data_IF_396188565687
#
_entry.id   IF_396188565687
#
_cell.length_a   1.000
_cell.length_b   1.000
_cell.length_c   1.000
_cell.angle_alpha   90.00
_cell.angle_beta   90.00
_cell.angle_gamma   90.00
#
_symmetry.space_group_name_H-M   'P 1'
#
loop_
_entity.id
_entity.type
_entity.pdbx_description
1 polymer ?
#
# COMPACT_ATOMS: atom_id res chain seq x y z
N UNK A 1 -22.87 -6.72 -10.12
CA UNK A 1 -24.01 -8.23 -9.91
C UNK A 1 -24.18 -8.70 -8.25
N UNK A 2 -23.31 -9.24 -7.84
CA UNK A 2 -23.97 -9.90 -6.42
C UNK A 2 -23.92 -9.18 -5.22
N UNK A 3 -23.79 -8.11 -5.89
CA UNK A 3 -24.44 -6.93 -4.47
C UNK A 3 -25.78 -7.04 -3.75
N UNK A 4 -26.16 -6.07 -2.92
CA UNK A 4 -27.42 -5.43 -2.77
C UNK A 4 -27.98 -4.07 -2.65
N UNK A 5 -29.08 -3.71 -2.59
CA UNK A 5 -30.53 -4.19 -2.47
C UNK A 5 -30.66 -4.69 -4.18
N UNK A 6 -30.10 -3.95 -5.48
CA UNK A 6 -30.67 -4.22 -6.68
C UNK A 6 -29.93 -5.42 -7.65
N UNK A 7 -29.11 -5.76 -6.62
CA UNK A 7 -28.34 -7.05 -7.84
C UNK A 7 -27.55 -5.87 -8.93
N UNK A 8 -27.43 -5.09 -9.20
CA UNK A 8 -26.94 -4.24 -9.95
C UNK A 8 -24.83 -4.87 -10.96
N UNK A 9 -24.81 -4.55 -11.65
CA UNK A 9 -23.66 -4.98 -12.50
C UNK A 9 -22.84 -3.56 -13.49
N UNK A 10 -21.61 -3.51 -13.33
CA UNK A 10 -20.51 -2.93 -13.97
C UNK A 10 -21.53 -1.27 -14.14
N UNK A 11 -21.80 -0.62 -15.07
CA UNK A 11 -22.35 0.41 -15.42
C UNK A 11 -23.86 0.76 -15.27
N UNK A 12 -24.16 -0.28 -14.86
CA UNK A 12 -25.53 0.19 -14.38
C UNK A 12 -24.88 0.63 -12.51
N UNK A 13 -24.11 0.66 -12.34
CA UNK A 13 -24.16 1.29 -11.04
C UNK A 13 -23.86 2.47 -10.75
N UNK A 14 -24.06 3.67 -10.55
CA UNK A 14 -23.60 4.69 -10.64
C UNK A 14 -22.56 4.77 -10.58
N UNK A 15 -21.42 6.25 -10.99
CA UNK A 15 -20.35 5.98 -11.25
C UNK A 15 -20.16 6.76 -9.17
N UNK A 16 -20.58 7.24 -8.92
CA UNK A 16 -20.54 7.79 -7.69
C UNK A 16 -20.44 6.41 -6.50
N UNK A 17 -21.43 5.59 -6.81
CA UNK A 17 -20.98 4.27 -5.69
C UNK A 17 -19.76 3.15 -6.20
N UNK A 18 -19.36 3.15 -7.38
CA UNK A 18 -18.31 2.65 -7.63
C UNK A 18 -17.12 3.33 -7.41
N UNK A 19 -16.69 4.55 -7.50
CA UNK A 19 -16.02 5.51 -6.82
C UNK A 19 -15.85 5.03 -5.29
N UNK A 20 -17.10 5.14 -4.26
CA UNK A 20 -17.48 5.38 -2.88
C UNK A 20 -17.08 3.71 -2.27
N UNK A 21 -17.03 2.97 -3.31
CA UNK A 21 -17.06 1.41 -2.61
C UNK A 21 -15.68 1.05 -2.64
N UNK A 22 -14.87 1.16 -3.52
CA UNK A 22 -13.68 0.40 -2.78
C UNK A 22 -13.55 1.23 -1.68
N UNK A 23 -12.99 2.35 -1.47
CA UNK A 23 -12.40 3.36 -0.56
C UNK A 23 -13.31 3.43 0.57
N UNK A 24 -14.33 3.11 0.83
CA UNK A 24 -15.02 2.53 1.64
C UNK A 24 -14.92 1.42 2.54
N UNK A 25 -14.40 0.39 1.40
CA UNK A 25 -13.87 -1.03 2.15
C UNK A 25 -12.19 -0.91 2.67
N UNK A 26 -11.24 -0.06 1.59
CA UNK A 26 -10.23 0.13 2.42
C UNK A 26 -10.12 1.13 3.73
N UNK A 27 -11.05 1.37 3.80
CA UNK A 27 -11.25 2.33 4.97
C UNK A 27 -11.86 1.43 6.35
N UNK A 28 -12.48 0.64 6.01
CA UNK A 28 -13.32 -0.54 6.94
C UNK A 28 -11.79 -1.72 7.19
N UNK A 29 -11.05 -2.10 6.32
CA UNK A 29 -9.82 -2.55 6.38
C UNK A 29 -8.16 -2.42 7.14
N UNK A 30 -8.30 -0.62 7.13
CA UNK A 30 -7.34 -0.73 7.89
C UNK A 30 -7.57 0.04 8.55
N UNK A 31 -9.43 0.42 9.18
CA UNK A 31 -9.75 0.79 10.74
C UNK A 31 -9.69 -0.17 11.61
N UNK A 32 -9.25 -0.14 13.13
CA UNK A 32 -9.52 -0.69 14.14
C UNK A 32 -10.55 -1.09 14.47
N UNK A 33 -11.20 -2.16 14.77
CA UNK A 33 -12.59 -1.98 15.44
C UNK A 33 -12.51 -3.16 16.14
N UNK A 34 -13.80 -3.29 17.44
CA UNK A 34 -13.49 -3.58 18.66
C UNK A 34 -13.53 -5.17 18.51
N UNK A 35 -13.10 -5.58 17.43
CA UNK A 35 -13.57 -7.34 17.20
C UNK A 35 -12.44 -7.65 15.52
N UNK A 36 -11.48 -7.17 15.48
CA UNK A 36 -11.08 -7.29 14.33
C UNK A 36 -9.77 -6.78 14.46
N UNK A 37 -8.62 -7.49 13.77
CA UNK A 37 -7.72 -7.03 13.58
C UNK A 37 -7.18 -5.79 12.42
N UNK A 38 -6.94 -4.64 12.33
CA UNK A 38 -6.82 -3.61 11.30
C UNK A 38 -5.78 -4.32 10.12
N UNK A 39 -5.75 -4.29 9.15
CA UNK A 39 -4.63 -4.60 8.18
C UNK A 39 -3.71 -3.50 7.64
N UNK A 40 -2.68 -4.14 7.88
CA UNK A 40 -2.10 -2.71 7.18
C UNK A 40 -2.11 -2.15 5.85
N UNK A 41 -2.12 -0.75 5.69
CA UNK A 41 -2.27 -0.45 4.28
C UNK A 41 -1.63 -0.68 2.85
N UNK A 42 -0.24 -1.53 3.07
CA UNK A 42 -0.05 -2.15 2.14
C UNK A 42 -1.04 -3.51 1.99
N UNK A 43 -1.44 -3.90 3.29
CA UNK A 43 -2.05 -5.68 2.78
C UNK A 43 -3.71 -4.69 2.26
N UNK A 44 -4.19 -3.87 2.89
CA UNK A 44 -5.53 -3.75 2.26
C UNK A 44 -5.40 -2.85 0.93
N UNK A 45 -4.22 -2.46 0.39
CA UNK A 45 -3.94 -1.54 -1.01
C UNK A 45 -4.01 -3.10 -1.79
N UNK A 46 -3.41 -4.11 -1.83
CA UNK A 46 -3.10 -5.23 -2.73
C UNK A 46 -4.52 -5.89 -2.16
N UNK A 47 -5.21 -5.90 -1.31
CA UNK A 47 -6.17 -6.76 -1.42
C UNK A 47 -7.54 -5.66 -2.25
N UNK A 48 -7.49 -4.31 -1.82
CA UNK A 48 -8.33 -3.39 -3.09
C UNK A 48 -7.78 -4.03 -4.60
N UNK A 49 -6.32 -4.41 -4.71
CA UNK A 49 -5.81 -4.27 -6.10
C UNK A 49 -6.36 -5.77 -6.54
N UNK A 50 -6.37 -6.79 -5.62
CA UNK A 50 -6.18 -8.18 -6.20
C UNK A 50 -8.56 -8.68 -6.52
N UNK A 51 -9.01 -7.46 -6.30
CA UNK A 51 -10.79 -7.50 -6.23
C UNK A 51 -10.97 -6.37 -7.45
N UNK A 52 -10.04 -5.74 -8.09
CA UNK A 52 -10.53 -5.09 -9.54
C UNK A 52 -11.19 -5.88 -10.61
N UNK A 53 -12.01 -5.61 -11.06
CA UNK A 53 -12.66 -6.59 -12.23
C UNK A 53 -13.92 -7.46 -11.49
N UNK A 54 -14.13 -7.65 -9.71
CA UNK A 54 -14.66 -8.93 -9.49
C UNK A 54 -15.72 -8.17 -8.65
N UNK A 55 -14.93 -7.23 -7.77
CA UNK A 55 -15.92 -6.69 -6.43
C UNK A 55 -15.67 -5.21 -6.94
N UNK A 56 -15.00 -4.65 -7.37
CA UNK A 56 -14.64 -3.44 -7.75
C UNK A 56 -14.50 -2.55 -9.57
N UNK A 57 -14.62 -1.64 -9.64
CA UNK A 57 -14.78 -1.03 -11.34
C UNK A 57 -12.94 -1.34 -11.43
N UNK A 58 -12.58 -1.53 -12.30
CA UNK A 58 -10.99 -1.75 -12.90
C UNK A 58 -10.63 -0.21 -13.10
N UNK A 59 -11.46 0.42 -13.31
CA UNK A 59 -10.66 2.47 -13.79
C UNK A 59 -10.71 2.79 -12.50
N UNK A 60 -12.18 2.55 -11.30
CA UNK A 60 -10.99 3.35 -10.08
C UNK A 60 -10.79 2.90 -9.23
N UNK A 61 -10.24 1.20 -9.26
CA UNK A 61 -8.96 0.58 -8.74
C UNK A 61 -7.98 1.02 -9.14
N UNK A 62 -7.63 1.65 -10.73
CA UNK A 62 -6.20 2.21 -11.37
C UNK A 62 -6.51 3.40 -10.77
N UNK A 63 -7.05 4.29 -10.57
CA UNK A 63 -7.22 5.42 -9.87
C UNK A 63 -6.47 5.45 -8.63
N UNK A 64 -7.44 4.43 -7.66
CA UNK A 64 -7.12 4.58 -6.72
C UNK A 64 -5.91 4.01 -6.42
N UNK A 65 -5.51 3.28 -6.89
CA UNK A 65 -4.24 2.32 -6.67
C UNK A 65 -2.85 3.67 -7.04
N UNK A 66 -3.04 4.48 -7.73
CA UNK A 66 -2.03 5.68 -8.57
C UNK A 66 -2.15 6.74 -7.18
N UNK A 67 -3.03 6.83 -5.99
CA UNK A 67 -3.17 7.83 -5.36
C UNK A 67 -2.82 7.67 -3.56
N UNK A 68 -3.19 6.03 -3.32
CA UNK A 68 -3.15 5.81 -2.26
C UNK A 68 -1.47 4.88 -2.08
N UNK A 69 -0.78 5.42 -1.02
CA UNK A 69 0.26 4.89 -1.11
C UNK A 69 0.23 3.35 0.01
N UNK A 70 0.37 2.57 -0.40
CA UNK A 70 1.05 1.44 0.45
C UNK A 70 1.65 1.37 1.54
N UNK A 71 2.88 1.95 1.67
CA UNK A 71 3.72 2.22 2.41
C UNK A 71 4.06 4.11 2.05
N UNK A 72 2.95 4.47 3.50
CA UNK A 72 3.29 5.95 3.66
C UNK A 72 4.38 6.44 3.90
N UNK A 73 4.61 7.47 3.76
CA UNK A 73 5.74 8.22 4.45
C UNK A 73 6.19 8.27 6.19
N UNK A 74 7.10 7.78 6.20
CA UNK A 74 7.47 7.65 8.12
C UNK A 74 7.13 5.57 8.13
N UNK A 75 7.03 5.37 7.39
CA UNK A 75 6.71 3.63 7.39
C UNK A 75 8.12 3.27 7.43
N UNK A 76 8.51 2.57 8.30
CA UNK A 76 10.03 1.37 8.34
C UNK A 76 9.38 0.27 7.69
N UNK A 77 10.67 -0.39 6.67
CA UNK A 77 10.72 -1.30 5.64
C UNK A 77 11.98 -1.92 5.72
N UNK A 78 11.52 -3.16 5.64
CA UNK A 78 12.83 -3.86 5.40
C UNK A 78 12.31 -4.46 4.00
N UNK A 79 13.70 -3.74 3.14
CA UNK A 79 14.09 -4.59 1.66
C UNK A 79 13.86 -6.47 1.60
N UNK A 80 14.08 -6.23 0.44
CA UNK A 80 14.37 -8.03 0.16
C UNK A 80 16.05 -8.35 0.23
N UNK A 81 16.47 -7.22 -0.07
CA UNK A 81 18.52 -7.52 0.44
C UNK A 81 18.65 -7.63 2.19
N UNK A 82 17.38 -7.54 2.91
CA UNK A 82 17.60 -7.68 4.50
C UNK A 82 18.00 -6.00 5.07
N UNK A 83 17.94 -4.98 4.02
CA UNK A 83 18.38 -3.92 4.23
C UNK A 83 16.94 -2.93 5.04
N UNK A 84 17.23 -2.05 6.26
CA UNK A 84 16.46 -1.54 7.07
C UNK A 84 16.14 0.01 6.75
N UNK A 85 15.01 0.69 6.29
CA UNK A 85 15.44 2.04 6.09
C UNK A 85 13.33 2.98 6.31
N UNK A 86 13.84 4.03 6.03
CA UNK A 86 12.12 4.83 6.27
C UNK A 86 12.06 5.26 4.82
N UNK A 87 10.54 4.85 4.70
CA UNK A 87 10.11 5.41 3.59
C UNK A 87 10.15 7.35 3.61
N UNK A 88 10.87 8.05 2.58
CA UNK A 88 10.71 9.27 2.98
C UNK A 88 10.09 10.17 1.60
N UNK A 89 10.16 10.20 1.01
CA UNK A 89 9.24 10.58 -0.39
C UNK A 89 8.79 9.93 -1.22
N UNK A 90 7.48 9.93 -1.70
CA UNK A 90 6.15 9.07 -2.70
C UNK A 90 6.16 10.41 -4.10
N UNK A 91 6.37 9.46 -5.34
CA UNK A 91 5.79 9.97 -6.43
C UNK A 91 4.56 10.20 -6.86
N UNK A 92 4.03 11.15 -7.00
CA UNK A 92 2.30 10.24 -7.68
C UNK A 92 2.59 9.29 -8.83
N UNK A 93 1.71 8.62 -8.95
CA UNK A 93 1.29 7.71 -9.86
C UNK A 93 2.71 6.88 -9.88
N UNK A 94 3.42 6.21 -9.18
CA UNK A 94 4.15 5.50 -8.59
C UNK A 94 4.04 5.19 -6.98
N UNK A 95 2.82 5.62 -6.55
CA UNK A 95 2.59 5.12 -4.88
C UNK A 95 3.48 3.91 -4.26
N UNK A 96 3.49 3.05 -5.13
CA UNK A 96 3.75 1.30 -4.24
C UNK A 96 5.27 1.64 -4.53
N UNK A 97 6.21 1.88 -5.18
CA UNK A 97 7.66 2.33 -4.92
C UNK A 97 7.80 3.51 -4.79
N UNK A 98 7.99 3.88 -3.32
CA UNK A 98 8.75 4.95 -2.79
C UNK A 98 9.90 5.11 -2.80
N UNK A 99 10.28 6.16 -2.20
CA UNK A 99 12.22 6.80 -2.03
C UNK A 99 12.15 6.04 -0.48
N UNK A 100 13.47 5.17 -0.08
CA UNK A 100 13.97 4.94 1.20
C UNK A 100 15.21 5.20 1.86
N UNK A 101 14.92 5.49 2.66
CA UNK A 101 16.68 6.22 3.22
C UNK A 101 16.70 5.25 4.08
N UNK A 102 18.17 4.00 3.64
CA UNK A 102 18.59 3.43 4.28
C UNK A 102 19.67 3.76 5.71
N UNK A 103 19.24 3.07 6.93
CA UNK A 103 19.52 3.13 7.95
C UNK A 103 20.30 1.96 8.70
N UNK A 104 19.93 1.05 8.15
CA UNK A 104 20.90 -0.39 8.98
C UNK A 104 21.26 -1.73 7.65
N UNK A 105 22.19 -2.24 7.64
CA UNK A 105 22.56 -3.44 6.92
C UNK A 105 21.47 -4.39 7.06
N UNK A 106 22.21 -5.80 6.41
CA UNK A 106 20.98 -6.78 6.17
C UNK A 106 21.44 -7.40 7.41
N UNK A 107 22.44 -6.84 8.59
CA UNK A 107 22.93 -7.73 9.60
C UNK A 107 21.94 -6.58 11.08
N UNK A 108 21.32 -5.75 10.46
CA UNK A 108 20.70 -4.76 11.43
C UNK A 108 21.86 -3.76 12.09
N UNK A 109 23.29 -3.74 11.55
CA UNK A 109 24.04 -2.81 12.18
C UNK A 109 24.04 -0.98 11.14
N UNK A 110 24.15 -0.12 12.18
CA UNK A 110 23.79 0.83 11.82
C UNK A 110 24.84 1.79 10.38
N UNK A 111 24.41 2.44 9.38
CA UNK A 111 24.94 2.35 8.14
C UNK A 111 25.66 3.83 8.86
N UNK A 112 27.11 4.36 8.81
CA UNK A 112 27.72 5.21 9.08
C UNK A 112 26.96 6.50 8.03
N UNK A 113 26.66 6.14 6.95
CA UNK A 113 25.61 7.23 6.00
C UNK A 113 25.14 6.69 5.60
N UNK A 114 23.69 7.32 5.84
CA UNK A 114 22.56 6.79 5.28
C UNK A 114 21.95 7.23 4.18
N UNK A 115 22.07 5.82 3.34
CA UNK A 115 21.46 5.92 1.65
C UNK A 115 19.90 6.13 1.46
N UNK A 116 19.76 7.04 0.52
CA UNK A 116 18.34 7.11 -0.59
C UNK A 116 18.28 6.32 -1.90
N UNK A 117 17.47 5.21 -1.55
CA UNK A 117 17.35 4.37 -2.91
C UNK A 117 15.92 4.89 -3.92
N UNK A 118 15.58 4.82 -4.33
CA UNK A 118 14.05 5.14 -5.13
C UNK A 118 14.04 3.41 -5.75
N UNK A 119 13.02 3.22 -4.92
CA UNK A 119 12.03 1.58 -5.46
C UNK A 119 11.80 1.93 -6.77
N UNK A 120 11.28 2.84 -7.25
CA UNK A 120 10.62 3.18 -8.67
C UNK A 120 11.51 3.16 -9.96
N UNK A 121 13.12 3.34 -9.67
CA UNK A 121 13.89 3.06 -10.67
C UNK A 121 14.91 2.11 -10.34
N UNK A 122 14.35 0.96 -8.87
CA UNK A 122 15.25 -0.31 -9.06
C UNK A 122 14.37 -0.81 -8.89
N UNK A 123 14.40 -2.33 -10.02
CA UNK A 123 13.78 -3.46 -10.41
C UNK A 123 13.84 -4.77 -9.13
N UNK A 124 15.77 -4.29 -8.94
CA UNK A 124 15.67 -5.76 -7.99
C UNK A 124 15.32 -5.70 -6.79
N UNK A 125 15.27 -4.67 -5.92
CA UNK A 125 15.01 -4.22 -4.61
C UNK A 125 13.34 -4.16 -4.38
N UNK A 126 12.89 -5.04 -3.75
CA UNK A 126 11.36 -4.42 -3.09
C UNK A 126 11.65 -4.31 -1.32
N UNK A 127 9.92 -3.88 -0.99
CA UNK A 127 9.72 -3.80 0.07
C UNK A 127 9.01 -5.50 0.60
N UNK A 128 9.98 -6.10 1.80
CA UNK A 128 9.49 -7.40 1.66
C UNK A 128 8.72 -7.38 3.44
N UNK A 129 8.98 -6.68 4.54
CA UNK A 129 7.96 -6.33 5.45
C UNK A 129 8.24 -4.95 5.73
N UNK A 130 6.98 -4.15 6.50
CA UNK A 130 7.23 -3.47 7.22
C UNK A 130 7.34 -4.02 8.60
N UNK A 131 8.48 -3.01 9.40
CA UNK A 131 8.85 -3.31 10.49
C UNK A 131 8.65 -2.22 11.66
N UNK A 132 9.54 -2.21 12.65
CA UNK A 132 9.28 -1.28 13.56
C UNK A 132 10.74 -0.85 13.58
N UNK A 133 10.57 1.12 14.06
CA UNK A 133 12.27 1.40 14.17
C UNK A 133 13.44 0.18 14.88
N UNK A 134 14.35 -0.18 14.64
CA UNK A 134 15.32 -1.11 14.92
C UNK A 134 15.71 -0.22 16.60
N UNK A 135 15.18 -0.76 17.62
CA UNK A 135 15.46 -0.04 18.74
C UNK A 135 17.22 -0.76 19.03
N UNK A 136 18.03 0.52 19.79
CA UNK A 136 19.26 -0.25 20.09
C UNK A 136 19.64 -1.04 21.11
#
# INVERSE_FOLDING_TARGET
>A
GSGYPRGLAGEDIHIYSRIVTPVNVYDALISKRPYQESMLPHQAYYYIRGKAGILFDPLVVEKFLDIVAPYPIGTWVKLNSGEVGLVTSIKPGKVAYPEVKIFYDNNLKPLKNPTTISLAENTILSIDEVVEEPSE
#
